data_IF_110397142424
#
_entry.id   IF_110397142424
#
_cell.length_a   1.000
_cell.length_b   1.000
_cell.length_c   1.000
_cell.angle_alpha   90.00
_cell.angle_beta   90.00
_cell.angle_gamma   90.00
#
_symmetry.space_group_name_H-M   'P 1'
#
loop_
_entity.id
_entity.type
_entity.pdbx_description
1 polymer ?
#
# COMPACT_ATOMS: atom_id res chain seq x y z
N UNK A 1 -51.19 17.68 80.58
CA UNK A 1 -51.24 18.22 79.53
C UNK A 1 -49.74 18.66 79.03
N UNK A 2 -48.95 19.77 79.58
CA UNK A 2 -47.89 20.30 79.53
C UNK A 2 -46.69 19.14 78.76
N UNK A 3 -47.26 17.68 79.62
CA UNK A 3 -46.11 16.48 79.70
C UNK A 3 -46.12 15.62 78.41
N UNK A 4 -47.59 15.78 77.88
CA UNK A 4 -47.49 15.42 76.53
C UNK A 4 -47.08 15.75 75.46
N UNK A 5 -47.30 17.51 75.43
CA UNK A 5 -46.43 17.71 74.46
C UNK A 5 -45.09 18.03 74.33
N UNK A 6 -44.32 17.62 75.55
CA UNK A 6 -42.92 17.30 75.50
C UNK A 6 -42.15 15.75 75.20
N UNK A 7 -43.27 15.41 75.24
CA UNK A 7 -43.16 13.72 74.54
C UNK A 7 -43.43 13.88 73.16
N UNK A 8 -44.90 14.59 72.63
CA UNK A 8 -44.64 14.57 71.36
C UNK A 8 -43.54 15.60 70.75
N UNK A 9 -43.11 16.56 71.25
CA UNK A 9 -41.85 17.45 70.54
C UNK A 9 -40.43 16.42 70.32
N UNK A 10 -40.37 15.64 71.69
CA UNK A 10 -39.26 14.48 71.44
C UNK A 10 -39.40 13.20 70.19
N UNK A 11 -40.81 12.83 70.24
CA UNK A 11 -40.77 12.24 68.72
C UNK A 11 -40.45 12.26 67.67
N UNK A 12 -40.99 13.74 67.84
CA UNK A 12 -40.86 14.57 66.43
C UNK A 12 -39.65 14.78 66.07
N UNK A 13 -38.66 15.11 67.18
CA UNK A 13 -37.21 15.24 66.96
C UNK A 13 -36.65 13.86 66.88
N UNK A 14 -36.51 12.69 66.78
CA UNK A 14 -36.18 11.47 66.47
C UNK A 14 -36.61 11.12 65.26
N UNK A 15 -37.82 12.02 64.92
CA UNK A 15 -38.12 11.38 63.64
C UNK A 15 -37.73 12.25 62.66
N UNK A 16 -37.35 13.92 62.92
CA UNK A 16 -36.03 14.19 62.06
C UNK A 16 -34.93 13.85 61.78
N UNK A 17 -34.74 13.63 63.16
CA UNK A 17 -32.88 13.00 62.99
C UNK A 17 -32.73 12.30 62.07
N UNK A 18 -33.85 10.94 61.73
CA UNK A 18 -33.75 9.80 61.81
C UNK A 18 -34.13 10.06 59.93
N UNK A 19 -34.73 10.87 59.49
CA UNK A 19 -35.02 11.38 58.07
C UNK A 19 -33.74 12.16 57.51
N UNK A 20 -32.90 12.91 58.44
CA UNK A 20 -31.64 13.31 57.68
C UNK A 20 -30.62 12.37 57.94
N UNK A 21 -30.43 11.15 58.90
CA UNK A 21 -29.59 9.99 58.68
C UNK A 21 -29.70 9.94 57.50
N UNK A 22 -31.28 9.21 56.81
CA UNK A 22 -31.64 8.43 55.78
C UNK A 22 -30.57 9.74 54.70
N UNK A 23 -31.53 10.55 54.86
CA UNK A 23 -30.62 11.42 53.32
C UNK A 23 -29.45 11.55 52.72
N UNK A 24 -28.66 11.73 54.25
CA UNK A 24 -27.58 11.58 54.15
C UNK A 24 -26.48 10.76 53.45
N UNK A 25 -27.30 9.07 53.95
CA UNK A 25 -27.05 7.88 53.56
C UNK A 25 -27.18 7.67 52.09
N UNK A 26 -27.77 8.16 52.01
CA UNK A 26 -28.69 8.23 50.24
C UNK A 26 -27.74 9.20 49.49
N UNK A 27 -27.38 10.59 49.71
CA UNK A 27 -26.76 11.40 49.06
C UNK A 27 -25.06 11.24 49.26
N UNK A 28 -24.91 10.20 50.40
CA UNK A 28 -23.33 9.46 49.78
C UNK A 28 -22.81 8.60 48.91
N UNK A 29 -24.24 7.57 48.99
CA UNK A 29 -24.29 6.79 48.11
C UNK A 29 -24.52 7.14 46.48
N UNK A 30 -25.23 7.99 46.13
CA UNK A 30 -25.65 9.17 45.27
C UNK A 30 -24.10 9.49 44.45
N UNK A 31 -23.58 10.55 45.39
CA UNK A 31 -22.06 10.97 45.20
C UNK A 31 -20.82 9.69 44.80
N UNK A 32 -20.85 8.61 45.50
CA UNK A 32 -19.98 7.50 45.48
C UNK A 32 -19.93 6.71 43.78
N UNK A 33 -21.53 6.42 43.70
CA UNK A 33 -21.94 6.20 41.88
C UNK A 33 -21.76 6.85 40.96
N UNK A 34 -21.94 8.50 41.87
CA UNK A 34 -21.77 9.42 39.97
C UNK A 34 -19.90 9.54 40.14
N UNK A 35 -19.15 9.27 41.20
CA UNK A 35 -17.77 9.84 41.01
C UNK A 35 -17.27 7.91 39.98
N UNK A 36 -17.74 6.79 40.29
CA UNK A 36 -17.30 5.77 39.41
C UNK A 36 -17.93 6.11 38.63
N UNK A 37 -19.21 6.43 38.04
CA UNK A 37 -19.73 6.78 36.52
C UNK A 37 -18.96 7.98 35.91
N UNK A 38 -18.44 8.89 36.60
CA UNK A 38 -17.18 10.06 35.95
C UNK A 38 -15.85 9.58 36.19
N UNK A 39 -15.45 8.35 36.22
CA UNK A 39 -13.57 7.63 36.41
C UNK A 39 -14.16 6.65 35.00
N UNK A 40 -15.35 6.12 35.08
CA UNK A 40 -15.30 4.87 34.04
C UNK A 40 -15.37 5.62 32.66
N UNK A 41 -16.33 6.95 32.59
CA UNK A 41 -16.31 8.03 31.66
C UNK A 41 -15.19 8.48 31.09
N UNK A 42 -14.57 9.41 31.89
CA UNK A 42 -12.70 9.00 31.90
C UNK A 42 -12.29 8.29 31.07
N UNK A 43 -12.35 7.02 31.49
CA UNK A 43 -11.22 5.47 31.28
C UNK A 43 -12.09 5.42 29.57
N UNK A 44 -13.13 5.28 29.44
CA UNK A 44 -13.79 5.13 28.23
C UNK A 44 -13.48 6.53 27.13
N UNK A 45 -13.53 7.73 27.26
CA UNK A 45 -12.95 8.63 26.57
C UNK A 45 -11.86 8.76 26.68
N UNK A 46 -10.84 8.37 27.34
CA UNK A 46 -9.09 8.13 27.24
C UNK A 46 -8.85 6.86 26.02
N UNK A 47 -9.27 5.74 26.27
CA UNK A 47 -9.55 4.82 25.50
C UNK A 47 -9.98 5.18 24.09
N UNK A 48 -10.85 6.11 23.98
CA UNK A 48 -11.58 6.39 22.73
C UNK A 48 -10.50 7.36 21.78
N UNK A 49 -9.98 8.50 22.58
CA UNK A 49 -8.87 9.27 22.53
C UNK A 49 -7.72 8.71 21.72
N UNK A 50 -7.05 7.43 22.63
CA UNK A 50 -5.54 6.86 22.27
C UNK A 50 -6.21 6.16 21.38
N UNK A 51 -7.28 5.58 20.74
CA UNK A 51 -7.65 4.77 19.58
C UNK A 51 -7.61 5.47 17.92
N UNK A 52 -8.15 6.72 18.14
CA UNK A 52 -8.57 7.89 17.21
C UNK A 52 -6.80 8.11 16.95
N UNK A 53 -5.88 8.44 17.78
CA UNK A 53 -5.10 9.18 17.91
C UNK A 53 -4.07 7.77 17.28
N UNK A 54 -4.62 6.67 17.51
CA UNK A 54 -3.43 5.44 16.56
C UNK A 54 -3.94 5.50 15.01
N UNK A 55 -5.71 5.23 14.49
CA UNK A 55 -5.96 5.64 13.59
C UNK A 55 -5.58 6.42 12.85
N UNK A 56 -5.32 7.80 13.25
CA UNK A 56 -4.69 9.16 12.86
C UNK A 56 -3.51 8.66 12.31
N UNK A 57 -2.78 7.92 13.29
CA UNK A 57 -1.09 7.72 12.68
C UNK A 57 -0.76 6.71 11.92
N UNK A 58 -1.89 5.68 12.07
CA UNK A 58 -1.22 4.72 10.71
C UNK A 58 -1.97 5.60 9.33
N UNK A 59 -3.36 6.05 9.34
CA UNK A 59 -3.72 6.80 8.31
C UNK A 59 -2.60 7.67 7.59
N UNK A 60 -1.87 8.78 7.97
CA UNK A 60 -0.65 9.60 7.49
C UNK A 60 0.09 8.80 7.34
N UNK A 61 0.85 7.54 8.04
CA UNK A 61 1.47 6.79 7.42
C UNK A 61 1.59 5.67 6.17
N UNK A 62 0.59 5.39 6.30
CA UNK A 62 -0.26 4.70 4.65
C UNK A 62 -0.51 5.81 3.69
N UNK A 63 -0.76 7.17 3.92
CA UNK A 63 -0.35 8.13 3.04
C UNK A 63 0.67 8.49 2.44
N UNK A 64 1.61 8.41 3.46
CA UNK A 64 2.85 8.42 3.02
C UNK A 64 3.82 7.73 2.48
N UNK A 65 3.35 6.19 2.80
CA UNK A 65 3.63 5.34 1.71
C UNK A 65 2.91 5.34 0.36
N UNK A 66 2.02 5.75 0.40
CA UNK A 66 1.58 5.99 -1.26
C UNK A 66 2.01 7.13 -1.73
N UNK A 67 2.15 7.88 -1.37
CA UNK A 67 3.13 8.97 -2.03
C UNK A 67 4.75 8.59 -2.51
N UNK A 68 5.05 7.97 -1.40
CA UNK A 68 6.45 7.31 -2.51
C UNK A 68 5.98 6.36 -3.48
N UNK A 69 5.24 5.54 -3.38
CA UNK A 69 4.98 4.73 -4.72
C UNK A 69 4.25 5.34 -5.87
N UNK A 70 3.76 6.60 -5.69
CA UNK A 70 3.70 7.41 -6.74
C UNK A 70 4.69 7.74 -7.32
N UNK A 71 5.65 8.55 -6.79
CA UNK A 71 7.14 8.99 -7.41
C UNK A 71 7.68 8.08 -7.95
N UNK A 72 7.74 6.47 -7.29
CA UNK A 72 8.24 5.14 -8.20
C UNK A 72 7.92 5.27 -9.08
N UNK A 73 5.86 5.08 -9.49
CA UNK A 73 5.62 4.96 -10.62
C UNK A 73 5.89 5.80 -12.06
N UNK A 74 6.12 7.07 -11.35
CA UNK A 74 6.19 8.27 -12.41
C UNK A 74 8.07 7.92 -12.77
N UNK A 75 8.62 7.70 -12.00
CA UNK A 75 9.58 7.49 -12.49
C UNK A 75 9.89 6.46 -13.35
N UNK A 76 9.27 5.06 -13.31
CA UNK A 76 9.51 4.10 -14.01
C UNK A 76 8.79 4.44 -15.17
N UNK A 77 7.30 4.99 -15.32
CA UNK A 77 7.03 5.53 -16.55
C UNK A 77 8.26 6.51 -17.38
N UNK A 78 8.75 7.53 -16.77
CA UNK A 78 9.86 7.80 -17.71
C UNK A 78 10.69 7.61 -18.18
N UNK A 79 11.38 6.16 -17.82
CA UNK A 79 12.13 5.37 -17.89
C UNK A 79 11.80 4.86 -19.27
N UNK A 80 10.18 4.36 -19.33
CA UNK A 80 9.64 3.45 -20.11
C UNK A 80 9.45 4.56 -21.34
N UNK A 81 9.37 5.48 -21.15
CA UNK A 81 8.95 6.93 -22.15
C UNK A 81 10.44 7.25 -23.13
N UNK A 82 11.50 7.09 -22.18
CA UNK A 82 12.68 7.58 -22.41
C UNK A 82 13.12 5.99 -23.25
N UNK A 83 13.07 4.71 -22.91
CA UNK A 83 13.28 3.94 -23.74
C UNK A 83 12.06 4.01 -25.03
N UNK A 84 11.31 3.93 -25.21
CA UNK A 84 10.40 4.40 -26.10
C UNK A 84 11.17 4.90 -26.99
N UNK A 85 11.24 6.05 -26.85
CA UNK A 85 12.32 7.15 -27.77
C UNK A 85 12.96 7.12 -28.03
N UNK A 86 13.84 6.16 -27.26
CA UNK A 86 14.95 5.27 -28.00
C UNK A 86 15.33 4.36 -29.50
N UNK A 87 13.71 3.76 -28.65
CA UNK A 87 13.34 2.87 -30.17
C UNK A 87 12.63 3.29 -31.17
N UNK A 88 12.48 4.33 -31.19
CA UNK A 88 11.87 5.21 -32.51
C UNK A 88 12.81 5.53 -33.57
N UNK A 89 14.23 5.37 -32.89
CA UNK A 89 15.74 5.59 -33.96
C UNK A 89 15.74 4.30 -35.36
N UNK A 90 15.46 4.50 -35.89
CA UNK A 90 15.11 3.49 -37.25
C UNK A 90 17.30 2.51 -36.78
N UNK A 91 18.04 2.84 -36.79
CA UNK A 91 19.28 2.39 -36.55
C UNK A 91 19.36 1.13 -35.29
N UNK A 92 18.58 2.31 -33.88
CA UNK A 92 19.03 1.76 -32.80
C UNK A 92 17.84 0.05 -32.61
N UNK A 93 16.65 0.36 -33.35
CA UNK A 93 16.09 -0.43 -33.34
C UNK A 93 16.41 -1.81 -34.00
N UNK A 94 17.08 -1.22 -35.50
CA UNK A 94 18.14 -2.66 -35.88
C UNK A 94 18.75 -3.41 -35.21
N UNK A 95 19.99 -2.36 -34.55
CA UNK A 95 20.70 -3.20 -33.48
C UNK A 95 20.23 -3.97 -33.21
N UNK A 96 19.03 -3.39 -31.69
CA UNK A 96 18.20 -4.51 -30.92
C UNK A 96 17.81 -5.51 -31.38
N UNK A 97 17.20 -5.41 -32.81
CA UNK A 97 16.57 -6.88 -33.05
C UNK A 97 17.66 -7.81 -33.93
N UNK A 98 18.83 -7.49 -33.97
CA UNK A 98 19.85 -8.11 -34.42
C UNK A 98 20.54 -8.58 -33.07
N UNK A 99 21.07 -7.63 -32.50
CA UNK A 99 21.25 -8.00 -30.85
C UNK A 99 20.32 -9.68 -30.69
N UNK A 100 18.89 -9.51 -30.10
CA UNK A 100 18.30 -10.07 -30.26
C UNK A 100 17.93 -11.43 -30.68
N UNK A 101 18.49 -11.00 -32.16
CA UNK A 101 18.42 -12.41 -33.06
C UNK A 101 19.57 -13.00 -33.02
N UNK A 102 21.23 -12.85 -32.61
CA UNK A 102 22.02 -13.08 -32.07
C UNK A 102 21.99 -13.87 -30.61
N UNK A 103 21.13 -13.71 -29.67
CA UNK A 103 21.02 -14.12 -28.56
C UNK A 103 20.08 -15.21 -28.61
N UNK A 104 18.97 -15.41 -29.92
CA UNK A 104 18.13 -16.72 -29.49
C UNK A 104 18.90 -17.52 -30.45
N UNK A 105 19.82 -17.26 -31.77
CA UNK A 105 20.41 -18.04 -32.26
C UNK A 105 21.78 -18.75 -31.32
N UNK A 106 22.52 -17.96 -30.62
CA UNK A 106 23.72 -18.66 -29.57
C UNK A 106 22.53 -19.41 -28.98
N UNK A 107 21.48 -19.41 -28.37
CA UNK A 107 20.76 -20.46 -27.43
C UNK A 107 20.47 -21.84 -27.80
N UNK A 108 20.09 -21.56 -29.27
CA UNK A 108 19.53 -22.71 -29.88
C UNK A 108 20.30 -23.29 -30.81
N UNK A 109 21.34 -22.59 -31.32
CA UNK A 109 22.22 -23.33 -32.14
C UNK A 109 23.67 -23.23 -31.63
N UNK A 110 24.41 -24.19 -32.25
CA UNK A 110 26.16 -24.09 -31.82
C UNK A 110 26.50 -22.85 -32.70
N UNK A 111 27.60 -22.27 -32.39
CA UNK A 111 28.12 -21.11 -33.04
C UNK A 111 28.83 -21.02 -34.59
N UNK A 112 28.83 -22.82 -35.12
CA UNK A 112 29.29 -23.19 -36.24
C UNK A 112 28.03 -23.16 -37.44
N UNK A 113 26.89 -23.47 -36.97
CA UNK A 113 25.76 -23.26 -37.45
C UNK A 113 25.21 -21.88 -37.87
N UNK A 114 25.68 -20.77 -37.23
CA UNK A 114 25.22 -19.54 -38.04
C UNK A 114 25.99 -18.49 -38.30
N UNK A 115 25.78 -17.54 -38.75
CA UNK A 115 26.67 -16.26 -38.86
C UNK A 115 25.79 -15.13 -39.22
N UNK A 116 25.84 -13.75 -38.33
CA UNK A 116 25.62 -12.74 -38.53
C UNK A 116 26.12 -12.04 -39.44
N UNK A 117 25.42 -10.92 -40.00
CA UNK A 117 25.74 -10.14 -41.08
C UNK A 117 26.23 -10.97 -42.45
N UNK A 118 25.61 -11.87 -42.73
CA UNK A 118 26.11 -12.70 -44.17
C UNK A 118 25.65 -11.88 -45.26
N UNK A 119 26.67 -11.51 -46.04
CA UNK A 119 26.99 -10.74 -47.30
C UNK A 119 26.94 -12.09 -47.94
N UNK A 120 26.36 -12.17 -49.23
CA UNK A 120 26.44 -12.68 -50.72
C UNK A 120 27.53 -12.39 -51.47
N UNK A 121 28.00 -13.28 -52.40
CA UNK A 121 28.68 -12.97 -53.42
C UNK A 121 28.06 -12.07 -54.72
N UNK A 122 26.67 -11.87 -54.78
CA UNK A 122 25.77 -11.30 -55.47
C UNK A 122 25.79 -9.80 -54.98
N UNK A 123 26.08 -9.01 -53.74
CA UNK A 123 26.18 -8.68 -52.71
C UNK A 123 24.96 -7.88 -52.23
N UNK A 124 23.99 -8.84 -51.85
CA UNK A 124 23.04 -8.86 -50.80
C UNK A 124 23.50 -9.17 -49.63
N UNK A 125 22.91 -8.33 -48.52
CA UNK A 125 23.52 -8.50 -47.42
C UNK A 125 22.16 -8.78 -46.44
N UNK A 126 22.15 -10.05 -45.39
CA UNK A 126 21.06 -10.68 -44.52
C UNK A 126 21.38 -10.39 -43.12
N UNK A 127 20.39 -10.11 -41.81
CA UNK A 127 20.89 -10.37 -40.76
C UNK A 127 21.27 -11.57 -40.09
N UNK A 128 21.26 -12.59 -40.49
CA UNK A 128 22.16 -13.79 -40.02
C UNK A 128 21.53 -15.05 -41.30
N UNK A 129 22.40 -16.06 -41.50
CA UNK A 129 22.24 -17.44 -41.73
C UNK A 129 22.74 -18.50 -41.20
N UNK A 130 21.51 -19.36 -41.10
CA UNK A 130 21.51 -20.31 -40.54
C UNK A 130 22.16 -21.94 -41.87
N UNK A 131 23.80 -22.49 -41.16
CA UNK A 131 23.83 -23.39 -42.23
C UNK A 131 22.90 -25.16 -41.96
N UNK A 132 22.18 -25.07 -42.27
CA UNK A 132 21.85 -26.64 -42.27
C UNK A 132 21.96 -27.64 -43.38
N UNK A 133 23.26 -28.63 -43.00
CA UNK A 133 23.94 -29.58 -44.03
C UNK A 133 24.28 -28.27 -44.97
N UNK A 134 23.91 -28.73 -46.23
CA UNK A 134 24.71 -28.31 -47.41
C UNK A 134 23.81 -26.89 -48.00
N UNK A 135 22.56 -26.55 -47.04
CA UNK A 135 22.10 -25.48 -47.32
C UNK A 135 22.10 -24.32 -46.50
N UNK A 136 22.00 -22.92 -47.07
CA UNK A 136 22.10 -22.00 -46.42
C UNK A 136 20.34 -21.58 -46.10
N UNK A 137 20.21 -20.98 -44.75
CA UNK A 137 18.92 -20.29 -44.53
C UNK A 137 18.83 -18.87 -44.21
N UNK A 138 18.29 -17.98 -44.41
CA UNK A 138 18.49 -16.59 -44.78
C UNK A 138 17.37 -16.23 -43.59
N UNK A 139 17.93 -15.56 -42.87
CA UNK A 139 16.99 -14.38 -41.64
C UNK A 139 17.07 -13.36 -41.69
N UNK A 140 15.86 -12.32 -41.39
CA UNK A 140 15.67 -11.00 -41.20
C UNK A 140 15.08 -11.04 -40.63
N UNK A 141 15.57 -10.24 -39.19
CA UNK A 141 14.91 -10.36 -37.84
C UNK A 141 14.30 -8.94 -38.05
N UNK A 142 13.01 -8.60 -37.97
CA UNK A 142 12.29 -7.46 -37.54
C UNK A 142 11.60 -7.25 -36.75
N UNK A 143 12.26 -6.14 -35.86
CA UNK A 143 12.43 -6.06 -34.49
C UNK A 143 10.39 -4.78 -34.06
N UNK A 144 9.51 -5.76 -33.73
CA UNK A 144 8.26 -4.68 -33.39
C UNK A 144 7.82 -4.03 -32.01
N UNK A 145 7.83 -3.74 -32.26
CA UNK A 145 7.42 -2.07 -31.51
C UNK A 145 5.97 -2.56 -30.25
N UNK A 146 5.27 -2.83 -31.28
CA UNK A 146 3.52 -3.15 -31.01
C UNK A 146 3.62 -4.46 -29.97
N UNK A 147 4.89 -5.51 -30.59
CA UNK A 147 4.89 -6.59 -29.54
C UNK A 147 5.58 -6.63 -28.13
N UNK A 148 6.66 -5.67 -28.26
CA UNK A 148 7.21 -5.20 -26.88
C UNK A 148 6.10 -4.68 -26.19
N UNK A 149 5.49 -3.79 -26.61
CA UNK A 149 4.63 -2.78 -25.10
C UNK A 149 3.76 -3.75 -24.98
N UNK A 150 3.30 -4.84 -25.38
CA UNK A 150 2.05 -5.79 -24.96
C UNK A 150 2.54 -7.25 -24.07
N UNK A 151 3.70 -7.21 -23.77
CA UNK A 151 4.17 -7.66 -22.52
C UNK A 151 4.68 -6.86 -21.38
#
# INVERSE_FOLDING_TARGET
MIWIIGVLFLVLAIVIIAIILKISSQVNLALNQMNQSLQEANKVIGQNLSSATSVFGNVKEQLGRLEVTNQQIITISKDISSLQELLRAPKFRGQMGETLLENLLSQVLPREHYEMQYRFKSGDAVDAVIRLGGRLVCVDAKFSLENFQKI
#
